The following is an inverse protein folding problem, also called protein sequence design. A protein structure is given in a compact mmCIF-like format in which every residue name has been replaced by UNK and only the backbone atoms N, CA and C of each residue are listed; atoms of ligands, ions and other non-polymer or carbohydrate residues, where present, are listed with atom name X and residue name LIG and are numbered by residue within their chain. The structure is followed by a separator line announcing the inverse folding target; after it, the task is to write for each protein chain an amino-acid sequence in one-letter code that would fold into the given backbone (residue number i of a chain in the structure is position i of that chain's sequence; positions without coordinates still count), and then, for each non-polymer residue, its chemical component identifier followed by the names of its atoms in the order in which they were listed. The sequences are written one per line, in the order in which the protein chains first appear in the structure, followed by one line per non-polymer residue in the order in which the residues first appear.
data_IF_161213961571
#
_entry.id   IF_161213961571
#
_cell.length_a   1.000
_cell.length_b   1.000
_cell.length_c   1.000
_cell.angle_alpha   90.00
_cell.angle_beta   90.00
_cell.angle_gamma   90.00
#
_symmetry.space_group_name_H-M   'P 1'
#
loop_
_entity.id
_entity.type
_entity.pdbx_description
1 polymer ?
#
# COMPACT_ATOMS: atom_id res chain seq x y z
N UNK A 1 -8.91 -13.56 -12.49
CA UNK A 1 -7.64 -12.70 -11.88
C UNK A 1 -7.85 -12.06 -12.90
N UNK A 2 -7.28 -10.52 -12.65
CA UNK A 2 -6.40 -9.54 -13.94
C UNK A 2 -5.67 -8.80 -13.14
N UNK A 3 -4.66 -8.14 -13.91
CA UNK A 3 -3.63 -7.75 -13.27
C UNK A 3 -3.72 -6.23 -13.11
N UNK A 4 -3.68 -5.56 -11.89
CA UNK A 4 -3.73 -4.42 -11.75
C UNK A 4 -2.47 -3.58 -11.42
N UNK A 5 -2.16 -2.57 -11.73
CA UNK A 5 -1.12 -1.31 -11.73
C UNK A 5 -0.77 -0.80 -10.05
N UNK A 6 -1.27 -1.03 -9.53
CA UNK A 6 -1.92 -0.52 -8.04
C UNK A 6 -2.94 -1.38 -7.15
N UNK A 7 -2.83 -1.60 -5.52
CA UNK A 7 -3.69 -1.74 -4.74
C UNK A 7 -4.34 -0.43 -3.86
N UNK A 8 -6.06 -1.11 -3.47
CA UNK A 8 -6.09 -0.15 -2.51
C UNK A 8 -5.29 -0.21 -1.12
N UNK A 9 -4.75 -1.12 -1.07
CA UNK A 9 -3.60 -1.39 0.79
C UNK A 9 -4.38 -2.16 1.42
N UNK A 10 -5.61 -1.94 1.62
CA UNK A 10 -6.73 -2.19 3.12
C UNK A 10 -6.71 -3.82 3.15
N UNK A 11 -6.92 -4.46 2.14
CA UNK A 11 -7.21 -6.05 1.88
C UNK A 11 -6.33 -6.47 0.77
N UNK A 12 -5.46 -7.44 1.13
CA UNK A 12 -4.64 -8.29 0.07
C UNK A 12 -4.40 -9.57 0.54
N UNK A 13 -4.10 -10.45 -0.12
CA UNK A 13 -2.81 -11.64 0.87
C UNK A 13 -1.70 -12.06 0.20
N UNK A 14 -0.92 -11.99 0.37
CA UNK A 14 0.58 -12.27 0.13
C UNK A 14 1.19 -13.04 0.75
N UNK A 15 2.00 -14.01 0.25
CA UNK A 15 3.45 -14.79 1.16
C UNK A 15 3.96 -14.76 1.98
N UNK A 16 4.26 -14.78 3.15
CA UNK A 16 4.79 -14.36 4.47
C UNK A 16 6.42 -14.16 4.25
N UNK A 17 6.79 -15.16 3.06
CA UNK A 17 8.65 -15.39 3.20
C UNK A 17 8.72 -14.18 1.75
N UNK A 18 8.05 -14.43 0.77
CA UNK A 18 7.90 -12.95 -0.40
C UNK A 18 7.47 -11.80 0.03
N UNK A 19 6.63 -11.57 1.42
CA UNK A 19 6.82 -9.99 2.39
C UNK A 19 7.94 -9.97 2.87
N UNK A 20 8.52 -10.71 3.33
CA UNK A 20 10.09 -10.12 3.87
C UNK A 20 11.36 -10.64 3.32
N UNK A 21 10.80 -11.18 2.38
CA UNK A 21 11.99 -10.80 0.91
C UNK A 21 11.96 -9.07 0.16
N UNK A 22 10.52 -9.16 -0.28
CA UNK A 22 10.57 -7.66 -0.55
C UNK A 22 11.07 -6.72 0.16
N UNK A 23 11.08 -6.76 1.83
CA UNK A 23 11.65 -5.94 2.84
C UNK A 23 10.65 -5.08 3.42
N UNK A 24 9.09 -6.37 3.53
CA UNK A 24 8.14 -5.49 4.07
C UNK A 24 7.18 -4.27 3.87
N UNK A 25 6.92 -3.13 4.70
CA UNK A 25 6.55 -1.90 4.55
C UNK A 25 8.02 -1.24 5.15
N UNK A 26 8.34 -0.02 4.33
CA UNK A 26 8.89 0.97 4.42
C UNK A 26 8.53 1.54 6.02
N UNK A 27 9.55 0.70 6.72
CA UNK A 27 9.42 1.46 8.33
C UNK A 27 9.56 3.48 8.27
N UNK A 28 9.92 3.88 7.78
CA UNK A 28 10.04 5.18 7.36
C UNK A 28 8.60 6.00 7.14
N UNK A 29 7.80 5.19 6.52
CA UNK A 29 6.40 5.54 6.78
C UNK A 29 5.93 5.79 7.86
N UNK A 30 4.88 6.83 8.13
CA UNK A 30 4.25 7.52 8.95
C UNK A 30 2.47 7.46 9.15
N UNK A 31 2.21 6.65 9.64
CA UNK A 31 0.44 6.35 9.86
C UNK A 31 -0.24 6.40 8.96
N UNK A 32 -0.54 6.84 7.99
CA UNK A 32 -1.16 6.46 6.37
C UNK A 32 -0.47 7.49 5.43
N UNK A 33 -0.50 6.74 4.23
CA UNK A 33 -1.08 6.80 2.99
C UNK A 33 0.03 6.69 2.40
N UNK A 34 0.07 6.43 0.70
CA UNK A 34 1.27 5.95 0.25
C UNK A 34 2.04 4.59 -0.03
N UNK A 35 1.37 4.02 1.63
CA UNK A 35 1.65 2.81 1.31
C UNK A 35 1.28 1.49 0.64
N UNK A 36 0.10 1.66 -0.03
CA UNK A 36 -0.65 0.39 -0.64
C UNK A 36 0.31 1.44 -2.02
N UNK A 37 0.77 2.31 -2.44
CA UNK A 37 1.32 2.51 -3.71
C UNK A 37 2.86 1.86 -3.81
N UNK A 38 3.50 2.39 -2.85
CA UNK A 38 4.85 2.03 -2.94
C UNK A 38 5.53 0.64 -2.69
N UNK A 39 4.35 -0.52 -1.96
CA UNK A 39 4.11 -1.93 -2.35
C UNK A 39 3.77 -2.37 -3.70
N UNK A 40 2.74 -1.56 -3.76
CA UNK A 40 2.29 -2.19 -5.73
C UNK A 40 2.98 -1.75 -6.46
N UNK A 41 4.53 -0.55 -6.62
CA UNK A 41 5.30 -0.25 -7.22
C UNK A 41 6.17 -1.49 -7.10
N UNK A 42 6.38 -1.55 -5.81
CA UNK A 42 8.10 -2.52 -5.42
C UNK A 42 7.42 -4.04 -5.84
N UNK A 43 6.30 -4.35 -5.79
CA UNK A 43 5.71 -5.69 -6.25
C UNK A 43 5.87 -5.75 -7.70
N UNK A 44 5.89 -4.79 -8.57
CA UNK A 44 5.97 -4.64 -10.12
C UNK A 44 7.27 -4.50 -10.47
N UNK A 45 7.95 -3.90 -9.83
CA UNK A 45 9.52 -3.17 -10.77
C UNK A 45 10.36 -4.53 -10.11
N UNK A 46 10.19 -5.07 -8.80
CA UNK A 46 10.94 -6.33 -8.16
C UNK A 46 10.25 -8.11 -8.67
N UNK A 47 9.39 -7.70 -10.06
CA UNK A 47 9.45 -9.04 -10.79
C UNK A 47 8.01 -9.93 -10.10
N UNK A 48 7.26 -9.39 -9.16
CA UNK A 48 6.00 -9.69 -8.67
C UNK A 48 4.85 -9.05 -9.73
N UNK A 49 3.73 -9.54 -9.08
CA UNK A 49 2.46 -9.18 -9.77
C UNK A 49 1.48 -8.85 -8.73
N UNK A 50 0.88 -8.05 -9.04
CA UNK A 50 -0.48 -7.33 -8.24
C UNK A 50 -2.16 -7.92 -8.89
N UNK A 51 -2.54 -9.14 -8.31
CA UNK A 51 -4.27 -9.93 -9.21
C UNK A 51 -5.16 -9.07 -8.41
N UNK A 52 -6.17 -9.01 -8.99
CA UNK A 52 -7.34 -8.40 -8.06
C UNK A 52 -8.56 -10.19 -8.82
N UNK A 53 -8.98 -10.54 -7.80
CA UNK A 53 -9.38 -11.60 -7.55
C UNK A 53 -11.23 -11.79 -7.56
N UNK A 54 -12.16 -11.51 -8.86
CA UNK A 54 -13.75 -11.16 -8.87
C UNK A 54 -14.53 -12.38 -8.04
N UNK A 55 -13.90 -13.33 -7.74
CA UNK A 55 -14.51 -14.60 -6.92
C UNK A 55 -14.30 -13.79 -5.14
N UNK A 56 -13.37 -13.53 -5.21
CA UNK A 56 -13.17 -13.40 -3.41
C UNK A 56 -13.31 -11.88 -3.23
N UNK A 57 -15.08 -11.81 -2.65
CA UNK A 57 -15.54 -10.40 -2.49
C UNK A 57 -15.32 -10.02 -0.56
N UNK A 58 -14.69 -8.59 -0.76
CA UNK A 58 -15.14 -8.04 1.26
C UNK A 58 -15.73 -6.90 1.18
N UNK A 59 -16.47 -6.86 2.10
CA UNK A 59 -16.84 -5.53 1.86
C UNK A 59 -16.35 -4.48 2.85
N UNK A 60 -16.08 -3.05 2.27
CA UNK A 60 -15.45 -2.19 2.98
C UNK A 60 -16.31 -1.34 2.91
N UNK A 61 -16.57 -0.39 4.23
CA UNK A 61 -17.71 0.86 4.07
C UNK A 61 -16.56 1.92 4.48
N UNK A 62 -16.29 2.56 3.02
CA UNK A 62 -15.94 3.65 2.56
C UNK A 62 -16.16 5.00 3.35
N UNK A 63 -15.57 5.45 3.75
CA UNK A 63 -15.41 6.96 4.42
C UNK A 63 -15.01 8.04 3.36
N UNK A 64 -15.51 8.91 4.11
CA UNK A 64 -15.26 10.25 3.33
C UNK A 64 -14.35 11.50 3.85
N UNK A 65 -13.97 11.03 4.72
CA UNK A 65 -13.01 11.56 5.91
C UNK A 65 -12.49 10.90 6.41
N UNK A 66 -10.81 11.27 6.66
CA UNK A 66 -9.78 10.21 7.91
C UNK A 66 -10.35 10.35 9.49
N UNK A 67 -10.85 9.46 9.97
CA UNK A 67 -11.27 9.32 11.68
C UNK A 67 -10.31 10.04 12.64
N UNK A 68 -9.13 10.26 11.77
CA UNK A 68 -7.65 10.29 12.98
C UNK A 68 -6.76 10.86 12.06
N UNK A 69 -6.58 12.53 12.71
CA UNK A 69 -5.25 13.19 12.00
C UNK A 69 -4.21 12.46 12.37
N UNK A 70 -2.92 13.11 11.95
CA UNK A 70 -1.60 13.21 12.47
C UNK A 70 -2.12 13.67 14.01
N UNK A 71 -0.95 12.87 14.97
CA UNK A 71 -0.69 13.43 16.43
C UNK A 71 -0.12 14.86 16.60
N UNK A 72 0.50 15.46 15.44
CA UNK A 72 1.48 16.72 15.45
C UNK A 72 1.07 17.35 14.39
N UNK A 73 -0.01 17.19 13.56
CA UNK A 73 -0.26 17.82 12.54
C UNK A 73 0.17 18.03 11.16
N UNK A 74 1.10 16.68 11.23
CA UNK A 74 2.05 16.85 10.01
C UNK A 74 1.73 16.63 8.81
N UNK A 75 1.77 17.02 7.61
CA UNK A 75 1.22 15.73 6.67
C UNK A 75 2.08 14.85 6.17
N UNK A 76 1.46 13.82 6.68
CA UNK A 76 2.17 12.16 6.91
C UNK A 76 2.13 11.83 5.00
N UNK A 77 0.88 12.47 4.46
CA UNK A 77 0.45 11.78 3.06
C UNK A 77 1.37 12.50 1.89
N UNK A 78 1.84 13.79 2.45
CA UNK A 78 2.98 14.29 1.70
C UNK A 78 4.37 13.33 1.76
N UNK A 79 5.18 13.49 2.74
CA UNK A 79 6.20 12.73 3.57
C UNK A 79 5.95 10.91 3.35
N UNK A 80 5.01 10.83 3.23
CA UNK A 80 4.80 9.41 2.92
C UNK A 80 5.02 9.02 1.00
N UNK A 81 4.45 9.91 0.56
CA UNK A 81 4.59 9.71 -0.79
C UNK A 81 5.47 10.27 -1.44
N UNK A 82 6.48 11.33 -0.90
CA UNK A 82 7.79 11.76 -1.03
C UNK A 82 8.97 10.14 -1.15
N UNK A 83 8.48 10.07 -0.14
CA UNK A 83 9.70 8.17 0.17
C UNK A 83 9.48 7.53 -1.21
N UNK A 84 7.98 7.08 -1.32
CA UNK A 84 8.01 6.46 -2.15
C UNK A 84 8.59 6.68 -3.70
N UNK A 85 8.07 8.24 -3.97
CA UNK A 85 8.80 8.75 -5.44
C UNK A 85 9.85 8.97 -5.80
N UNK A 86 11.04 9.15 -4.13
CA UNK A 86 12.40 9.09 -4.58
C UNK A 86 13.16 7.66 -4.73
N UNK A 87 12.26 6.08 -3.94
CA UNK A 87 12.97 5.35 -4.49
C UNK A 87 12.40 5.03 -5.91
N UNK A 88 11.51 5.05 -6.28
CA UNK A 88 10.74 4.08 -7.05
C UNK A 88 10.03 5.46 -8.46
#
# INVERSE_FOLDING_TARGET
PFRSPTMAGGLFAMDREYFNELGQYDSGMDIWGGENLEISFRIWMCGGRLLIIPCSRVGHIFRKRRPYGSPGGQDTMAHNSLRLAHVW
#
